data_IF_069531059958
#
_entry.id   IF_069531059958
#
_cell.length_a   1.000
_cell.length_b   1.000
_cell.length_c   1.000
_cell.angle_alpha   90.00
_cell.angle_beta   90.00
_cell.angle_gamma   90.00
#
_symmetry.space_group_name_H-M   'P 1'
#
loop_
_entity.id
_entity.type
_entity.pdbx_description
1 polymer ?
#
# COMPACT_ATOMS: atom_id res chain seq x y z
N UNK A 1 29.65 22.38 -61.43
CA UNK A 1 30.03 22.64 -60.61
C UNK A 1 29.66 22.74 -59.53
N UNK A 2 30.16 21.57 -58.82
CA UNK A 2 29.58 21.23 -56.90
C UNK A 2 30.44 22.31 -56.22
N UNK A 3 29.41 23.23 -55.41
CA UNK A 3 29.93 24.16 -54.36
C UNK A 3 30.04 23.42 -53.42
N UNK A 4 31.49 23.11 -52.91
CA UNK A 4 31.30 22.58 -51.57
C UNK A 4 31.21 23.87 -50.80
N UNK A 5 30.00 23.07 -50.27
CA UNK A 5 29.43 24.46 -48.43
C UNK A 5 30.16 24.17 -47.73
N UNK A 6 31.21 25.02 -47.36
CA UNK A 6 31.97 24.97 -45.80
C UNK A 6 30.84 24.68 -44.32
N UNK A 7 31.13 23.47 -43.73
CA UNK A 7 30.37 23.09 -42.53
C UNK A 7 31.04 24.41 -41.42
N UNK A 8 30.09 25.05 -41.37
CA UNK A 8 30.79 25.75 -39.97
C UNK A 8 31.24 24.56 -38.52
N UNK A 9 32.51 24.04 -38.12
CA UNK A 9 31.73 23.34 -37.41
C UNK A 9 31.71 24.72 -35.46
N UNK A 10 31.15 23.37 -34.84
CA UNK A 10 30.68 23.97 -33.64
C UNK A 10 32.04 24.93 -32.51
N UNK A 11 32.11 26.07 -31.59
CA UNK A 11 32.81 25.87 -31.21
C UNK A 11 32.93 25.16 -29.51
N UNK A 12 34.33 25.07 -29.43
CA UNK A 12 34.50 24.51 -27.74
C UNK A 12 33.49 25.44 -26.98
N UNK A 13 33.16 26.82 -26.60
CA UNK A 13 32.08 27.19 -26.01
C UNK A 13 30.83 26.92 -26.20
N UNK A 14 30.55 26.37 -27.27
CA UNK A 14 28.89 25.84 -27.50
C UNK A 14 29.02 24.79 -26.73
N UNK A 15 29.82 24.06 -27.03
CA UNK A 15 29.49 21.98 -26.80
C UNK A 15 29.93 22.12 -24.56
N UNK A 16 30.69 23.52 -24.73
CA UNK A 16 31.01 23.03 -23.20
C UNK A 16 29.44 23.61 -22.23
N UNK A 17 28.76 25.13 -22.80
CA UNK A 17 27.85 25.53 -22.07
C UNK A 17 26.22 24.26 -22.39
N UNK A 18 26.15 23.44 -23.74
CA UNK A 18 25.31 22.19 -23.74
C UNK A 18 25.39 21.17 -22.89
N UNK A 19 26.65 20.79 -22.66
CA UNK A 19 27.12 19.81 -21.81
C UNK A 19 26.91 20.27 -20.30
N UNK A 20 27.39 21.34 -19.60
CA UNK A 20 26.86 21.86 -18.59
C UNK A 20 25.16 22.28 -18.20
N UNK A 21 24.50 22.15 -19.17
CA UNK A 21 23.11 22.11 -18.77
C UNK A 21 22.53 20.66 -19.21
N UNK A 22 23.23 19.56 -20.13
CA UNK A 22 22.67 18.56 -19.96
C UNK A 22 23.19 18.07 -18.35
N UNK A 23 24.19 18.06 -17.78
CA UNK A 23 24.89 17.87 -16.89
C UNK A 23 23.97 18.38 -15.34
N UNK A 24 23.45 19.48 -15.48
CA UNK A 24 22.16 19.93 -14.52
C UNK A 24 21.48 19.14 -14.26
N UNK A 25 20.98 19.20 -15.67
CA UNK A 25 19.23 18.52 -16.22
C UNK A 25 19.45 17.23 -15.55
N UNK A 26 20.53 16.23 -15.79
CA UNK A 26 20.47 15.21 -15.42
C UNK A 26 20.70 15.00 -14.20
N UNK A 27 21.60 16.20 -13.51
CA UNK A 27 21.13 16.17 -11.55
C UNK A 27 20.30 16.17 -11.64
N UNK A 28 19.65 17.31 -11.78
CA UNK A 28 18.24 17.45 -11.62
C UNK A 28 17.30 16.46 -11.58
N UNK A 29 17.04 15.46 -12.37
CA UNK A 29 16.08 14.78 -12.64
C UNK A 29 16.37 13.62 -11.73
N UNK A 30 18.00 12.93 -11.46
CA UNK A 30 17.85 11.34 -10.71
C UNK A 30 17.26 12.08 -9.18
N UNK A 31 17.25 13.45 -8.49
CA UNK A 31 16.82 14.18 -7.23
C UNK A 31 15.50 14.25 -7.20
N UNK A 32 14.99 14.48 -8.15
CA UNK A 32 13.56 14.80 -8.84
C UNK A 32 12.99 13.50 -8.22
N UNK A 33 13.30 12.62 -8.82
CA UNK A 33 12.80 10.95 -8.63
C UNK A 33 12.92 10.31 -7.03
N UNK A 34 14.21 10.17 -6.82
CA UNK A 34 13.81 10.19 -5.03
C UNK A 34 13.29 10.96 -4.55
N UNK A 35 12.57 12.62 -5.02
CA UNK A 35 11.74 13.17 -4.39
C UNK A 35 10.55 12.73 -4.45
N UNK A 36 9.92 12.17 -5.65
CA UNK A 36 9.15 11.52 -6.24
C UNK A 36 8.66 10.14 -4.89
N UNK A 37 9.70 9.67 -4.70
CA UNK A 37 9.95 8.12 -3.92
C UNK A 37 9.92 8.24 -2.33
N UNK A 38 10.00 9.47 -2.14
CA UNK A 38 10.01 9.70 -0.65
C UNK A 38 8.52 10.53 -0.05
N UNK A 39 8.30 11.19 -1.22
CA UNK A 39 6.47 11.53 -1.16
C UNK A 39 5.81 10.30 -0.97
N UNK A 40 5.85 9.39 -2.02
CA UNK A 40 4.95 8.18 -1.94
C UNK A 40 5.03 7.36 -0.39
N UNK A 41 6.61 7.07 -0.57
CA UNK A 41 6.38 6.60 1.23
C UNK A 41 5.46 7.24 1.92
N UNK A 42 5.76 8.40 2.48
CA UNK A 42 4.82 9.73 3.37
C UNK A 42 3.21 9.30 3.18
N UNK A 43 2.68 9.46 1.95
CA UNK A 43 1.65 9.19 1.56
C UNK A 43 1.45 7.90 2.13
N UNK A 44 1.99 6.62 1.80
CA UNK A 44 1.16 5.45 2.54
C UNK A 44 1.31 5.53 4.30
N UNK A 45 2.68 6.04 4.92
CA UNK A 45 2.48 5.96 6.13
C UNK A 45 1.55 6.70 6.71
N UNK A 46 1.08 8.06 6.06
CA UNK A 46 -0.05 9.20 6.69
C UNK A 46 -1.26 9.05 6.36
N UNK A 47 -1.38 7.42 5.17
CA UNK A 47 -3.15 6.94 4.87
C UNK A 47 -3.00 5.85 5.58
N UNK A 48 -1.89 5.29 6.22
CA UNK A 48 -2.47 3.99 7.19
C UNK A 48 -2.88 4.48 8.94
N UNK A 49 -1.52 5.98 9.43
CA UNK A 49 -2.25 6.90 10.50
C UNK A 49 -3.94 7.11 9.85
N UNK A 50 -4.18 7.73 8.86
CA UNK A 50 -5.74 8.11 8.50
C UNK A 50 -6.75 7.04 8.86
N UNK A 51 -5.99 5.69 8.46
CA UNK A 51 -7.28 4.60 8.41
C UNK A 51 -7.65 3.72 9.92
N UNK A 52 -6.13 4.28 10.75
CA UNK A 52 -5.63 4.01 12.10
C UNK A 52 -6.78 4.54 12.66
N UNK A 53 -6.53 5.57 13.15
CA UNK A 53 -7.32 6.77 13.71
C UNK A 53 -8.69 6.64 13.28
N UNK A 54 -9.44 6.44 11.85
CA UNK A 54 -10.72 6.87 11.13
C UNK A 54 -11.48 5.04 11.62
N UNK A 55 -10.98 4.32 11.75
CA UNK A 55 -10.82 2.74 12.31
C UNK A 55 -11.04 3.05 13.86
N UNK A 56 -10.80 3.33 15.04
CA UNK A 56 -10.91 3.63 16.10
C UNK A 56 -11.75 4.65 16.01
N UNK A 57 -12.22 5.65 15.63
CA UNK A 57 -12.78 6.44 15.97
C UNK A 57 -14.20 5.92 15.59
N UNK A 58 -14.70 5.17 14.79
CA UNK A 58 -15.61 4.29 14.66
C UNK A 58 -16.36 4.04 15.70
N UNK A 59 -15.15 2.96 15.75
CA UNK A 59 -15.74 2.08 17.22
C UNK A 59 -16.36 2.69 18.25
N UNK A 60 -15.50 3.94 18.49
CA UNK A 60 -15.87 5.20 19.72
C UNK A 60 -17.47 5.80 19.49
N UNK A 61 -17.43 6.17 18.48
CA UNK A 61 -18.39 6.52 17.88
C UNK A 61 -20.20 5.74 18.12
N UNK A 62 -20.15 4.48 17.27
CA UNK A 62 -20.71 4.00 17.29
C UNK A 62 -20.49 2.23 18.12
N UNK A 63 -19.84 2.30 19.17
CA UNK A 63 -19.62 1.02 20.02
C UNK A 63 -19.54 -0.24 19.36
N UNK A 64 -19.27 0.00 17.63
CA UNK A 64 -19.51 -1.82 16.95
C UNK A 64 -18.34 -1.67 16.27
N UNK A 65 -17.37 -2.80 15.36
CA UNK A 65 -16.46 -2.91 14.56
C UNK A 65 -17.22 -2.43 13.15
N UNK A 66 -16.16 -1.77 12.66
CA UNK A 66 -16.94 -1.38 11.08
C UNK A 66 -16.69 -2.46 9.93
N UNK A 67 -17.29 -3.22 9.52
CA UNK A 67 -17.22 -4.23 8.32
C UNK A 67 -17.87 -5.12 8.93
N UNK A 68 -18.17 -5.74 10.04
CA UNK A 68 -18.39 -6.57 10.89
C UNK A 68 -19.98 -6.45 11.49
N UNK A 69 -20.14 -5.21 11.62
CA UNK A 69 -21.33 -4.60 12.50
C UNK A 69 -22.78 -4.80 11.18
N UNK A 70 -23.57 -6.02 12.09
CA UNK A 70 -24.53 -6.54 11.30
C UNK A 70 -25.49 -5.60 10.41
N UNK A 71 -25.82 -6.00 8.94
CA UNK A 71 -25.99 -5.27 7.83
C UNK A 71 -27.66 -4.57 8.67
N UNK A 72 -28.33 -5.35 8.78
CA UNK A 72 -29.57 -4.85 9.25
C UNK A 72 -29.75 -3.80 10.40
N UNK A 73 -28.61 -3.77 11.22
CA UNK A 73 -28.37 -2.86 12.31
C UNK A 73 -27.56 -1.31 11.57
N UNK A 74 -26.46 -1.54 11.28
CA UNK A 74 -25.50 -0.70 10.16
C UNK A 74 -26.50 0.21 9.14
N UNK A 75 -27.46 -0.37 8.45
CA UNK A 75 -28.49 0.10 7.43
C UNK A 75 -29.25 1.44 8.21
N UNK A 76 -29.58 1.09 9.79
CA UNK A 76 -30.71 2.02 10.00
C UNK A 76 -30.22 3.12 10.75
N UNK A 77 -28.39 2.98 11.48
CA UNK A 77 -27.59 3.67 12.19
C UNK A 77 -26.94 4.64 11.22
N UNK A 78 -26.47 4.18 9.79
CA UNK A 78 -25.57 4.97 8.85
C UNK A 78 -26.42 5.11 7.48
N UNK A 79 -27.17 5.89 7.22
CA UNK A 79 -27.55 6.11 5.72
C UNK A 79 -26.72 5.88 4.56
N UNK A 80 -27.42 4.83 3.69
CA UNK A 80 -26.76 4.47 2.39
C UNK A 80 -25.83 3.43 2.64
N UNK A 81 -25.69 3.22 3.66
CA UNK A 81 -25.06 1.53 4.18
C UNK A 81 -26.02 0.69 3.25
N UNK A 82 -25.14 -0.64 2.60
CA UNK A 82 -25.87 -1.80 2.46
C UNK A 82 -25.43 -2.78 2.81
N UNK A 83 -23.94 -2.82 2.91
CA UNK A 83 -23.03 -4.22 3.32
C UNK A 83 -22.61 -4.49 5.10
N UNK A 84 -22.78 -5.38 5.56
CA UNK A 84 -22.57 -5.33 6.79
C UNK A 84 -21.58 -6.96 7.23
N UNK A 85 -21.45 -7.14 8.38
CA UNK A 85 -20.22 -8.78 8.90
C UNK A 85 -21.66 -9.15 9.81
N UNK A 86 -20.78 -10.51 10.26
CA UNK A 86 -21.84 -11.52 10.89
C UNK A 86 -21.71 -10.97 12.67
N UNK A 87 -21.45 -10.00 12.61
CA UNK A 87 -21.72 -9.89 14.04
C UNK A 87 -20.48 -10.07 15.38
N UNK A 88 -19.45 -10.86 14.79
CA UNK A 88 -18.63 -11.47 15.57
C UNK A 88 -17.85 -10.55 17.09
N UNK A 89 -17.60 -9.30 16.41
CA UNK A 89 -16.81 -8.16 17.39
C UNK A 89 -15.80 -7.80 16.63
N UNK A 90 -15.19 -8.58 15.53
CA UNK A 90 -13.95 -8.59 14.84
C UNK A 90 -14.38 -8.33 13.67
N UNK A 91 -13.22 -8.67 12.75
CA UNK A 91 -13.04 -8.65 11.31
C UNK A 91 -12.28 -9.93 10.66
N UNK A 92 -13.23 -10.98 10.90
CA UNK A 92 -12.61 -12.47 11.03
C UNK A 92 -13.82 -13.31 10.11
N UNK A 93 -14.67 -12.69 9.49
CA UNK A 93 -15.87 -13.05 8.82
C UNK A 93 -15.45 -14.47 7.57
N UNK A 94 -16.14 -15.61 7.54
CA UNK A 94 -15.46 -16.88 6.78
C UNK A 94 -15.51 -16.49 5.29
N UNK A 95 -16.28 -15.59 4.87
CA UNK A 95 -15.46 -15.05 3.12
C UNK A 95 -15.23 -13.74 4.10
N UNK A 96 -13.69 -13.48 4.02
CA UNK A 96 -12.77 -12.01 3.97
C UNK A 96 -13.42 -10.76 3.45
N UNK A 97 -14.00 -11.23 1.89
CA UNK A 97 -14.22 -10.03 1.32
C UNK A 97 -15.54 -9.54 1.65
N UNK A 98 -16.54 -9.92 2.32
CA UNK A 98 -17.61 -9.43 3.29
C UNK A 98 -17.60 -8.15 3.99
N UNK A 99 -16.56 -8.68 4.89
CA UNK A 99 -16.20 -7.68 6.20
C UNK A 99 -15.17 -7.22 5.32
N UNK A 100 -14.10 -7.38 4.59
CA UNK A 100 -13.33 -6.00 4.49
C UNK A 100 -13.10 -5.14 3.88
N UNK A 101 -14.66 -5.63 2.40
CA UNK A 101 -15.07 -4.54 1.78
C UNK A 101 -16.18 -3.60 2.31
N UNK A 102 -17.17 -4.23 3.43
CA UNK A 102 -17.85 -3.65 4.11
C UNK A 102 -16.90 -2.54 5.25
N UNK A 103 -15.79 -2.60 5.70
CA UNK A 103 -15.30 -1.51 6.29
C UNK A 103 -15.55 -0.26 5.66
N UNK A 104 -14.83 -0.19 4.49
CA UNK A 104 -14.59 0.58 4.02
C UNK A 104 -16.19 1.27 3.09
N UNK A 105 -16.63 0.27 2.73
CA UNK A 105 -18.43 1.46 2.87
C UNK A 105 -18.63 2.17 4.55
N UNK A 106 -18.67 1.13 5.22
CA UNK A 106 -18.84 1.75 6.92
C UNK A 106 -18.08 3.12 6.89
N UNK A 107 -16.87 3.27 6.86
CA UNK A 107 -16.01 3.99 7.23
C UNK A 107 -15.95 5.33 6.22
N UNK A 108 -16.22 5.46 4.98
CA UNK A 108 -16.80 6.06 4.19
C UNK A 108 -17.99 7.14 4.20
N UNK A 109 -19.24 6.06 4.42
CA UNK A 109 -20.19 7.12 5.11
C UNK A 109 -20.77 7.45 5.59
N UNK A 110 -19.63 6.94 6.83
CA UNK A 110 -19.72 8.06 8.07
C UNK A 110 -18.97 8.49 8.07
N UNK A 111 -18.31 9.25 7.24
CA UNK A 111 -17.47 10.37 7.15
C UNK A 111 -16.04 10.45 7.72
N UNK A 112 -15.66 9.14 8.17
CA UNK A 112 -14.03 8.42 8.80
C UNK A 112 -12.91 8.94 8.04
N UNK A 113 -13.42 8.46 6.45
CA UNK A 113 -12.76 8.30 5.33
C UNK A 113 -12.56 9.06 4.20
N UNK A 114 -12.37 9.73 3.14
CA UNK A 114 -12.64 10.18 1.74
C UNK A 114 -12.84 8.79 0.98
N UNK A 115 -14.05 8.97 0.19
CA UNK A 115 -14.56 7.94 -1.02
C UNK A 115 -16.07 7.78 -0.99
N UNK A 116 -16.05 6.83 -1.88
CA UNK A 116 -17.61 6.43 -1.76
C UNK A 116 -18.05 5.04 -1.79
N UNK A 117 -17.46 4.72 -0.87
CA UNK A 117 -17.13 3.11 -0.92
C UNK A 117 -18.39 1.66 -0.73
N UNK A 118 -18.80 0.94 -1.58
CA UNK A 118 -20.04 0.25 -1.94
C UNK A 118 -20.12 -1.61 -0.94
N UNK A 119 -18.89 -1.66 -0.92
CA UNK A 119 -18.79 -3.08 -0.01
C UNK A 119 -18.74 -3.92 -0.95
N UNK A 120 -19.07 -4.75 -0.78
CA UNK A 120 -18.85 -6.39 -1.91
C UNK A 120 -18.68 -8.03 -0.84
N UNK A 121 -18.46 -8.97 -1.84
CA UNK A 121 -18.61 -10.07 -1.32
C UNK A 121 -17.51 -11.19 -2.01
N UNK A 122 -16.89 -10.17 -3.20
CA UNK A 122 -15.82 -10.83 -3.95
C UNK A 122 -14.77 -9.96 -4.67
N UNK A 123 -13.60 -10.46 -4.75
CA UNK A 123 -12.18 -9.80 -4.84
C UNK A 123 -12.31 -8.54 -5.87
N UNK A 124 -12.15 -7.34 -5.76
CA UNK A 124 -11.74 -5.85 -6.62
C UNK A 124 -11.09 -6.31 -7.95
N UNK A 125 -11.59 -5.88 -8.71
CA UNK A 125 -10.74 -6.11 -10.38
C UNK A 125 -10.03 -4.34 -10.31
N UNK A 126 -9.17 -4.40 -11.55
CA UNK A 126 -8.69 -3.57 -11.73
C UNK A 126 -9.46 -2.47 -12.15
N UNK A 127 -10.72 -2.71 -12.69
CA UNK A 127 -11.90 -1.65 -13.32
C UNK A 127 -12.26 -1.04 -12.30
N UNK A 128 -12.55 -1.69 -10.78
CA UNK A 128 -13.16 -0.94 -9.55
C UNK A 128 -12.85 -0.15 -9.21
N UNK A 129 -13.45 1.23 -8.75
CA UNK A 129 -12.89 2.25 -8.42
C UNK A 129 -13.57 2.58 -6.85
N UNK A 130 -14.31 1.64 -5.91
CA UNK A 130 -15.47 1.91 -4.95
C UNK A 130 -15.60 0.36 -4.34
N UNK A 131 -14.39 -0.19 -4.21
CA UNK A 131 -14.32 -1.66 -3.26
C UNK A 131 -13.96 -1.24 -2.07
N UNK A 132 -12.51 -0.42 -2.35
CA UNK A 132 -11.49 -0.38 -1.92
C UNK A 132 -11.04 0.96 -1.88
N UNK A 133 -10.21 1.21 -1.10
CA UNK A 133 -8.98 2.57 -0.86
C UNK A 133 -7.79 1.64 -1.93
N UNK A 134 -7.12 2.43 -2.57
CA UNK A 134 -5.87 2.37 -3.15
C UNK A 134 -5.00 3.13 -2.78
N UNK A 135 -3.54 2.53 -2.76
CA UNK A 135 -1.88 3.00 -2.03
C UNK A 135 -1.70 3.76 -3.47
N UNK A 136 -0.61 4.48 -3.24
CA UNK A 136 0.05 5.54 -4.13
C UNK A 136 0.58 4.52 -5.34
N UNK A 137 0.72 3.29 -4.86
CA UNK A 137 1.24 2.64 -6.48
C UNK A 137 -0.39 1.51 -6.94
N UNK A 138 -1.48 2.23 -6.63
CA UNK A 138 -3.08 1.66 -7.04
C UNK A 138 -3.29 -0.16 -7.06
N UNK A 139 -2.41 -0.13 -5.60
CA UNK A 139 -3.03 -1.54 -4.98
C UNK A 139 -3.92 -1.14 -3.77
N UNK A 140 -4.94 -2.12 -3.86
CA UNK A 140 -6.15 -2.36 -2.81
C UNK A 140 -5.39 -2.05 -1.81
N UNK A 141 -5.51 -1.56 -1.35
CA UNK A 141 -5.47 -1.90 0.82
C UNK A 141 -6.62 -2.44 1.37
N UNK A 142 -6.25 -3.52 1.87
CA UNK A 142 -7.35 -4.57 3.06
C UNK A 142 -7.33 -4.55 4.49
N UNK A 143 -8.27 -3.72 5.03
CA UNK A 143 -7.88 -4.21 6.75
C UNK A 143 -9.07 -5.25 6.84
N UNK A 144 -8.14 -6.38 7.52
CA UNK A 144 -8.96 -7.49 7.98
C UNK A 144 -7.77 -8.41 9.56
N UNK A 145 -8.42 -8.68 9.55
CA UNK A 145 -7.56 -10.03 10.70
C UNK A 145 -7.12 -11.52 10.49
N UNK A 146 -5.77 -11.49 9.85
CA UNK A 146 -5.00 -12.32 9.81
C UNK A 146 -3.47 -12.77 10.26
N UNK A 147 -3.08 -13.99 10.23
CA UNK A 147 -1.63 -14.14 10.22
C UNK A 147 -1.00 -13.98 9.08
N UNK A 148 -1.38 -12.79 7.93
CA UNK A 148 -0.47 -13.05 6.71
C UNK A 148 0.71 -12.07 6.61
N UNK A 149 1.54 -12.45 7.54
CA UNK A 149 2.87 -11.31 7.99
C UNK A 149 4.32 -12.47 7.99
N UNK A 150 5.02 -11.89 7.21
CA UNK A 150 6.48 -12.35 8.26
C UNK A 150 6.78 -11.93 9.59
N UNK A 151 7.61 -13.03 10.79
CA UNK A 151 7.55 -12.79 12.25
C UNK A 151 8.60 -13.47 12.12
N UNK A 152 9.74 -13.16 12.85
CA UNK A 152 11.00 -13.91 13.59
C UNK A 152 10.71 -15.21 14.17
N UNK A 153 9.50 -15.08 14.82
CA UNK A 153 8.86 -16.65 15.49
C UNK A 153 7.95 -16.66 14.12
N UNK A 154 6.39 -16.97 15.21
CA UNK A 154 5.66 -17.39 14.33
C UNK A 154 4.56 -16.00 14.68
N UNK A 155 4.21 -15.76 13.51
CA UNK A 155 2.69 -14.57 12.97
C UNK A 155 1.55 -15.33 13.54
N UNK A 156 1.11 -14.46 14.06
CA UNK A 156 -0.40 -14.27 15.37
C UNK A 156 -1.29 -13.98 14.43
N UNK A 157 -2.94 -14.47 14.50
CA UNK A 157 -4.35 -13.58 13.28
C UNK A 157 -3.93 -12.27 14.64
N UNK A 158 -4.42 -11.16 13.92
CA UNK A 158 -4.02 -9.52 14.50
C UNK A 158 -4.40 -8.92 13.54
N UNK A 159 -5.32 -7.90 13.65
CA UNK A 159 -5.56 -7.13 13.03
C UNK A 159 -4.87 -6.44 12.09
N UNK A 160 -4.72 -6.18 11.17
CA UNK A 160 -3.69 -5.66 10.26
C UNK A 160 -4.35 -5.32 8.80
N UNK A 161 -3.78 -3.73 8.63
CA UNK A 161 -3.93 -3.30 7.04
C UNK A 161 -2.91 -4.01 6.52
N UNK A 162 -3.05 -4.53 5.21
CA UNK A 162 -2.40 -4.87 3.70
C UNK A 162 -2.35 -4.14 3.02
N UNK A 163 -1.11 -3.09 3.03
CA UNK A 163 -0.98 -2.10 1.97
C UNK A 163 -1.19 -2.21 0.59
N UNK A 164 -1.49 -3.51 0.12
CA UNK A 164 -1.22 -3.55 -1.66
C UNK A 164 -0.28 -4.14 -1.99
N UNK A 165 -0.15 -4.62 -3.28
CA UNK A 165 0.83 -5.40 -3.88
C UNK A 165 1.29 -4.18 -4.70
N UNK A 166 2.69 -3.96 -5.42
CA UNK A 166 3.24 -3.55 -6.29
C UNK A 166 4.02 -2.37 -5.81
N UNK A 167 4.49 -2.09 -4.39
CA UNK A 167 5.32 -1.85 -3.96
C UNK A 167 6.65 -2.20 -4.57
N UNK A 168 7.38 -1.30 -5.18
CA UNK A 168 9.03 -1.67 -5.18
C UNK A 168 10.03 -1.74 -3.84
N UNK A 169 10.65 -2.76 -3.84
CA UNK A 169 11.88 -3.42 -2.84
C UNK A 169 12.23 -2.19 -2.02
N UNK A 170 12.55 -0.67 -2.40
CA UNK A 170 13.52 0.20 -2.31
C UNK A 170 12.20 1.27 -1.26
N UNK A 171 11.17 1.29 -2.08
CA UNK A 171 9.95 1.85 -1.30
C UNK A 171 10.06 1.22 -0.32
N UNK A 172 9.73 -0.33 -0.26
CA UNK A 172 9.45 -0.71 1.45
C UNK A 172 10.40 -0.62 2.01
N UNK A 173 11.79 -0.90 2.17
CA UNK A 173 12.86 -0.53 3.09
C UNK A 173 12.40 0.92 3.50
N UNK A 174 12.65 1.65 2.54
CA UNK A 174 12.47 3.52 3.23
C UNK A 174 11.59 3.52 4.32
N UNK A 175 10.19 2.73 3.51
CA UNK A 175 8.81 3.06 4.48
C UNK A 175 9.01 2.65 5.15
N UNK A 176 9.56 1.02 5.77
CA UNK A 176 10.36 0.52 7.00
C UNK A 176 10.95 1.18 7.50
N UNK A 177 12.02 1.94 7.47
CA UNK A 177 13.11 2.53 8.16
C UNK A 177 12.45 3.99 8.52
N UNK A 178 11.16 4.54 8.01
CA UNK A 178 10.40 5.50 8.27
C UNK A 178 9.38 5.06 9.35
N UNK A 179 8.83 4.17 9.33
CA UNK A 179 7.99 3.67 10.39
C UNK A 179 8.07 3.24 11.40
N UNK A 180 9.74 2.12 11.53
CA UNK A 180 10.17 1.43 12.47
C UNK A 180 11.81 1.18 12.42
N UNK A 181 11.96 -0.05 12.33
CA UNK A 181 13.42 -0.72 12.42
C UNK A 181 13.96 -1.13 11.07
N UNK A 182 13.20 -1.19 9.85
CA UNK A 182 13.70 -1.41 8.68
C UNK A 182 13.86 -2.75 8.05
N UNK A 183 13.35 -3.92 9.51
CA UNK A 183 13.96 -5.17 8.73
C UNK A 183 12.28 -6.15 8.67
N UNK A 184 11.87 -6.77 7.56
CA UNK A 184 10.84 -7.09 7.13
C UNK A 184 10.25 -7.95 8.34
N UNK A 185 10.67 -8.84 9.22
CA UNK A 185 9.85 -9.52 9.90
C UNK A 185 9.74 -9.11 11.46
N UNK A 186 10.44 -7.99 11.95
CA UNK A 186 10.20 -7.67 13.24
C UNK A 186 9.19 -5.69 13.26
N UNK A 187 8.72 -5.12 14.01
CA UNK A 187 8.15 -3.55 13.98
C UNK A 187 6.76 -4.43 13.79
N UNK A 188 6.33 -3.07 13.53
CA UNK A 188 4.35 -2.91 12.96
C UNK A 188 4.39 -3.30 12.00
N UNK A 189 5.27 -2.92 10.91
CA UNK A 189 5.57 -3.11 9.15
C UNK A 189 6.09 -3.93 9.30
N UNK A 190 5.30 -5.43 7.98
CA UNK A 190 6.21 -6.15 8.20
C UNK A 190 5.89 -6.64 6.84
N UNK A 191 6.67 -7.69 6.19
CA UNK A 191 6.47 -8.28 4.99
C UNK A 191 5.46 -8.95 4.63
N UNK A 192 4.53 -9.25 4.13
CA UNK A 192 3.26 -9.86 3.77
C UNK A 192 4.03 -11.30 3.30
N UNK A 193 3.03 -12.25 3.79
CA UNK A 193 3.41 -13.71 3.34
C UNK A 193 3.79 -14.34 1.43
N UNK A 194 4.60 -14.78 0.96
CA UNK A 194 4.86 -14.52 -0.16
C UNK A 194 3.88 -15.67 -1.12
N UNK A 195 3.11 -16.19 -0.44
CA UNK A 195 1.90 -17.36 -1.11
C UNK A 195 0.54 -17.81 0.32
N UNK A 196 -0.62 -18.03 -0.11
CA UNK A 196 -1.12 -18.00 0.67
C UNK A 196 -2.24 -16.89 1.60
N UNK A 197 -2.21 -15.87 0.88
CA UNK A 197 -2.61 -14.70 1.66
C UNK A 197 -4.50 -14.79 1.70
N UNK A 198 -4.90 -14.64 2.57
CA UNK A 198 -6.10 -14.19 2.75
C UNK A 198 -7.27 -13.73 1.48
N UNK A 199 -6.28 -12.07 0.69
CA UNK A 199 -6.54 -11.61 0.20
C UNK A 199 -5.92 -12.17 -1.56
N UNK A 200 -5.12 -13.08 -0.93
CA UNK A 200 -4.60 -13.83 -2.62
C UNK A 200 -5.23 -13.88 -3.97
N UNK A 201 -6.27 -13.98 -3.94
CA UNK A 201 -6.79 -14.71 -5.17
C UNK A 201 -6.79 -13.38 -6.68
N UNK A 202 -6.62 -12.40 -6.09
CA UNK A 202 -6.31 -11.37 -7.23
C UNK A 202 -4.97 -10.65 -7.19
N UNK A 203 -4.14 -11.33 -6.24
CA UNK A 203 -2.31 -10.70 -5.86
C UNK A 203 -2.46 -9.37 -5.11
N UNK A 204 -3.43 -9.49 -4.24
CA UNK A 204 -3.51 -8.12 -3.31
C UNK A 204 -2.83 -8.25 -2.17
N UNK A 205 -3.07 -9.45 -1.97
CA UNK A 205 -2.76 -9.82 -0.43
C UNK A 205 -1.25 -10.71 -0.04
N UNK A 206 -0.94 -10.97 -1.33
CA UNK A 206 0.57 -11.48 -1.10
C UNK A 206 2.00 -10.84 -1.50
N UNK A 207 3.11 -10.39 -1.27
CA UNK A 207 4.40 -10.60 -1.65
C UNK A 207 5.19 -11.01 -2.43
N UNK A 208 6.19 -10.37 -3.34
CA UNK A 208 6.66 -11.86 -4.27
C UNK A 208 8.10 -11.77 -2.89
N UNK A 209 8.47 -13.03 -3.32
CA UNK A 209 9.49 -13.63 -1.89
C UNK A 209 10.44 -13.25 -2.03
N UNK A 210 11.49 -13.11 -3.22
CA UNK A 210 12.19 -11.96 -3.84
C UNK A 210 12.59 -10.65 -2.92
N UNK A 211 11.36 -9.99 -2.63
CA UNK A 211 11.36 -8.82 -1.88
C UNK A 211 12.59 -8.68 -0.42
N UNK A 212 12.51 -9.77 0.03
CA UNK A 212 13.23 -10.01 1.33
C UNK A 212 14.92 -11.24 1.30
N UNK A 213 15.79 -10.62 1.61
CA UNK A 213 16.84 -11.70 1.55
C UNK A 213 16.57 -12.72 3.39
N UNK A 214 17.03 -13.67 2.82
CA UNK A 214 17.18 -14.39 4.11
C UNK A 214 18.23 -15.14 4.40
N UNK A 215 19.64 -14.44 3.64
CA UNK A 215 20.58 -15.20 4.38
C UNK A 215 21.27 -14.52 5.16
N UNK A 216 21.20 -12.81 5.35
CA UNK A 216 21.32 -12.60 6.75
C UNK A 216 20.91 -12.49 8.02
N UNK A 217 21.12 -12.62 8.92
CA UNK A 217 20.28 -13.03 10.28
C UNK A 217 20.16 -11.68 11.14
N UNK A 218 19.44 -10.69 11.42
CA UNK A 218 18.12 -11.16 10.57
C UNK A 218 17.76 -10.75 9.37
N UNK A 219 16.76 -10.99 8.88
CA UNK A 219 16.05 -11.51 7.75
C UNK A 219 16.57 -9.37 7.34
N UNK A 220 16.75 -9.03 5.89
CA UNK A 220 16.51 -8.22 5.40
C UNK A 220 15.58 -7.98 4.19
N UNK A 221 15.32 -6.63 3.90
CA UNK A 221 14.74 -5.65 2.63
C UNK A 221 16.18 -6.01 1.45
N UNK A 222 15.71 -6.91 0.34
CA UNK A 222 16.88 -7.20 -0.77
C UNK A 222 16.66 -6.13 -2.17
N UNK A 223 17.58 -5.15 -1.38
CA UNK A 223 17.20 -3.67 -2.60
C UNK A 223 18.11 -4.20 -3.73
N UNK A 224 19.08 -5.10 -3.82
CA UNK A 224 19.46 -5.71 -4.71
C UNK A 224 19.11 -6.76 -5.93
N UNK A 225 18.04 -7.51 -5.15
CA UNK A 225 16.85 -7.93 -6.26
C UNK A 225 15.71 -6.77 -6.93
N UNK A 226 15.79 -5.80 -6.70
CA UNK A 226 15.81 -4.77 -7.73
C UNK A 226 13.66 -5.45 -7.82
N UNK A 227 12.87 -6.13 -7.21
CA UNK A 227 11.57 -6.81 -7.04
C UNK A 227 10.78 -4.99 -7.08
N UNK A 228 9.55 -5.11 -7.98
CA UNK A 228 8.55 -4.43 -8.26
C UNK A 228 6.97 -4.70 -7.35
N UNK A 229 6.89 -6.33 -7.32
CA UNK A 229 5.79 -6.51 -6.95
C UNK A 229 6.13 -7.06 -5.26
N UNK A 230 6.36 -5.93 -4.11
CA UNK A 230 6.38 -6.28 -2.92
C UNK A 230 4.89 -5.78 -2.00
N UNK A 231 5.03 -6.20 -0.98
CA UNK A 231 3.68 -6.09 -0.12
C UNK A 231 4.10 -6.02 1.11
N UNK A 232 3.17 -5.79 1.93
CA UNK A 232 3.59 -5.26 3.79
C UNK A 232 2.38 -5.28 4.05
N UNK A 233 2.05 -5.77 5.27
CA UNK A 233 1.02 -4.71 6.18
C UNK A 233 1.54 -4.64 7.52
N UNK A 234 0.40 -3.93 7.57
CA UNK A 234 0.82 -2.57 9.29
C UNK A 234 -0.47 -3.48 10.19
N UNK A 235 0.36 -3.85 11.25
CA UNK A 235 0.06 -4.48 12.44
C UNK A 235 -0.49 -3.21 13.53
N UNK A 236 -1.81 -3.86 13.75
CA UNK A 236 -2.54 -2.29 14.68
C UNK A 236 -3.01 -3.38 15.75
#
# INVERSE_FOLDING_TARGET
>A
MYDMQRQSGFTLVEIAIVLIIIGLLLGGILRGQELITSARVRNIADQNSGIQAAYFGFIDRYRQVPGDWPQVNAVQAIPGVVSGGDGSGRLDGANPWVEGLAVWEHLSKSGFIQGSFTGGAAAPTAADTDLAPRNAFNGFMMLFRTDDYADAGAPVDQLNLVLGRGIPVNVMRELDLKVDDGLPQSGVLRHAVPAGATFGDNDIGHSTAGCVDTTPNPDIWNIAGNEQLCNAVYLY
#
